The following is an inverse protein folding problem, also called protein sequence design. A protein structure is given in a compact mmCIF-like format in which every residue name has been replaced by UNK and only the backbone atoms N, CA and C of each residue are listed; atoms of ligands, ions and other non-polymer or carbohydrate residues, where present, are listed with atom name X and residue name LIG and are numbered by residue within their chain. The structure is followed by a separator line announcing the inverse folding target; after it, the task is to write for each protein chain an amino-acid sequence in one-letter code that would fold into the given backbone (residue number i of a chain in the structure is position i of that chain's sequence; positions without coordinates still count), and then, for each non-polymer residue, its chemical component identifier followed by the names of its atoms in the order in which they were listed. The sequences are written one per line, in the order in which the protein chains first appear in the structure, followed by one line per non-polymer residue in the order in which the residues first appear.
data_IF_708388560781
#
_entry.id   IF_708388560781
#
_cell.length_a   1.000
_cell.length_b   1.000
_cell.length_c   1.000
_cell.angle_alpha   90.00
_cell.angle_beta   90.00
_cell.angle_gamma   90.00
#
_symmetry.space_group_name_H-M   'P 1'
#
loop_
_entity.id
_entity.type
_entity.pdbx_description
1 polymer ?
#
# COMPACT_ATOMS: atom_id res chain seq x y z
N UNK A 1 -18.68 -14.79 30.77
CA UNK A 1 -17.49 -14.78 29.38
C UNK A 1 -17.36 -13.65 28.64
N UNK A 2 -17.30 -12.34 28.31
CA UNK A 2 -17.46 -11.84 27.71
C UNK A 2 -16.02 -11.32 26.75
N UNK A 3 -15.51 -12.59 25.22
CA UNK A 3 -14.66 -12.37 24.89
C UNK A 3 -15.38 -12.69 23.76
N UNK A 4 -15.83 -11.78 22.67
CA UNK A 4 -16.00 -10.91 22.00
C UNK A 4 -14.75 -10.32 21.31
N UNK A 5 -14.27 -11.27 19.95
CA UNK A 5 -12.71 -10.54 19.29
C UNK A 5 -13.09 -9.01 19.39
N UNK A 6 -12.32 -8.61 19.60
CA UNK A 6 -12.32 -7.09 19.62
C UNK A 6 -12.17 -6.06 18.09
N UNK A 7 -12.98 -4.94 18.06
CA UNK A 7 -12.94 -4.37 16.62
C UNK A 7 -11.36 -4.39 15.91
N UNK A 8 -10.32 -4.24 16.61
CA UNK A 8 -9.15 -4.77 16.27
C UNK A 8 -8.53 -6.33 15.78
N UNK A 9 -9.16 -6.80 16.37
CA UNK A 9 -8.61 -8.60 16.30
C UNK A 9 -9.21 -8.97 14.65
N UNK A 10 -10.50 -7.88 14.49
CA UNK A 10 -11.42 -8.74 13.51
C UNK A 10 -10.31 -7.86 12.30
N UNK A 11 -9.50 -6.96 12.26
CA UNK A 11 -9.18 -6.03 11.34
C UNK A 11 -7.88 -6.94 11.38
N UNK A 12 -7.03 -7.15 12.09
CA UNK A 12 -5.79 -8.03 11.71
C UNK A 12 -6.47 -9.49 10.69
N UNK A 13 -7.80 -10.02 11.20
CA UNK A 13 -7.88 -11.24 10.44
C UNK A 13 -8.18 -10.88 9.13
N UNK A 14 -8.79 -9.89 8.78
CA UNK A 14 -9.13 -8.91 7.45
C UNK A 14 -8.07 -8.96 6.85
N UNK A 15 -6.96 -8.76 6.92
CA UNK A 15 -5.64 -7.59 6.34
C UNK A 15 -4.74 -9.45 6.17
N UNK A 16 -4.92 -10.50 7.28
CA UNK A 16 -4.24 -11.69 6.90
C UNK A 16 -4.62 -12.30 5.81
N UNK A 17 -5.93 -12.50 5.78
CA UNK A 17 -6.61 -13.10 4.84
C UNK A 17 -6.21 -12.67 3.50
N UNK A 18 -6.31 -11.14 3.24
CA UNK A 18 -6.03 -10.42 2.20
C UNK A 18 -4.43 -10.77 1.74
N UNK A 19 -3.77 -10.96 2.85
CA UNK A 19 -2.55 -10.93 2.51
C UNK A 19 -2.18 -13.08 1.83
N UNK A 20 -2.70 -13.69 2.21
CA UNK A 20 -3.08 -15.39 1.96
C UNK A 20 -2.97 -14.90 0.84
N UNK A 21 -4.36 -14.21 0.27
CA UNK A 21 -4.98 -13.67 -0.97
C UNK A 21 -3.49 -13.73 -2.16
N UNK A 22 -3.01 -13.04 -1.69
CA UNK A 22 -1.53 -12.12 -2.90
C UNK A 22 -1.14 -13.42 -2.40
N UNK A 23 -0.24 -13.38 -1.52
CA UNK A 23 0.41 -14.89 -1.42
C UNK A 23 0.15 -16.17 -2.55
N UNK A 24 -0.83 -16.54 -2.18
CA UNK A 24 -1.40 -17.28 -3.21
C UNK A 24 -1.41 -16.86 -5.12
N UNK A 25 -1.62 -15.88 -5.23
CA UNK A 25 -1.67 -14.92 -6.56
C UNK A 25 -0.75 -14.52 -6.97
N UNK A 26 0.62 -14.00 -5.81
CA UNK A 26 1.32 -13.38 -6.72
C UNK A 26 2.58 -13.67 -5.96
N UNK A 27 2.40 -14.35 -5.07
CA UNK A 27 4.05 -14.65 -4.07
C UNK A 27 4.25 -14.12 -2.99
N UNK A 28 5.07 -14.78 -2.15
CA UNK A 28 5.59 -13.97 -0.42
C UNK A 28 6.21 -12.91 -0.88
N UNK A 29 7.12 -12.40 -1.76
CA UNK A 29 7.67 -11.26 -1.62
C UNK A 29 7.20 -10.14 -2.00
N UNK A 30 6.08 -10.74 -3.03
CA UNK A 30 5.34 -9.61 -3.38
C UNK A 30 4.28 -8.69 -2.54
N UNK A 31 3.75 -9.80 -2.01
CA UNK A 31 2.64 -9.81 -0.59
C UNK A 31 3.53 -9.21 0.38
N UNK A 32 4.56 -9.18 0.82
CA UNK A 32 5.43 -8.64 2.12
C UNK A 32 5.58 -7.04 1.67
N UNK A 33 5.54 -7.20 0.31
CA UNK A 33 6.34 -5.24 -0.11
C UNK A 33 5.41 -4.41 -0.55
N UNK A 34 3.91 -5.20 -0.97
CA UNK A 34 2.63 -3.98 -0.88
C UNK A 34 2.83 -3.67 0.51
N UNK A 35 2.63 -4.70 2.01
CA UNK A 35 2.52 -4.20 3.30
C UNK A 35 3.17 -3.76 3.51
N UNK A 36 4.26 -3.34 3.80
CA UNK A 36 5.62 -2.51 3.66
C UNK A 36 5.17 -1.15 3.65
N UNK A 37 4.74 -1.35 2.07
CA UNK A 37 4.84 0.01 1.22
C UNK A 37 3.52 0.78 2.03
N UNK A 38 2.85 -0.03 2.14
CA UNK A 38 1.10 0.75 3.00
C UNK A 38 1.22 0.86 3.88
N UNK A 39 2.27 0.36 5.20
CA UNK A 39 2.17 0.70 6.32
C UNK A 39 3.55 1.73 6.55
N UNK A 40 4.56 2.05 5.07
CA UNK A 40 4.76 3.52 5.11
C UNK A 40 3.92 4.26 4.61
N UNK A 41 3.11 4.32 3.85
CA UNK A 41 2.44 5.16 3.16
C UNK A 41 1.46 6.18 4.59
N UNK A 42 0.96 5.26 4.97
CA UNK A 42 0.23 5.35 6.50
C UNK A 42 1.30 5.38 7.63
N UNK A 43 2.07 5.72 7.53
CA UNK A 43 3.26 6.46 8.56
C UNK A 43 3.71 7.69 8.21
N UNK A 44 3.57 8.06 6.93
CA UNK A 44 4.69 8.82 6.12
C UNK A 44 3.24 10.53 6.51
N UNK A 45 1.93 9.87 6.47
CA UNK A 45 0.61 10.98 7.21
C UNK A 45 0.46 11.46 6.00
N UNK A 46 0.43 11.09 4.77
CA UNK A 46 0.11 11.51 3.32
C UNK A 46 -1.94 11.43 3.59
N UNK A 47 -2.57 12.34 4.25
CA UNK A 47 -4.19 12.40 4.51
C UNK A 47 -4.41 12.08 3.26
N UNK A 48 -5.28 11.21 2.41
CA UNK A 48 -6.01 10.71 1.33
C UNK A 48 -6.85 12.49 0.68
N UNK A 49 -7.16 13.58 1.54
CA UNK A 49 -7.51 14.74 1.01
C UNK A 49 -6.51 15.90 0.48
N UNK A 50 -5.25 15.00 0.47
CA UNK A 50 -3.75 15.68 -0.68
C UNK A 50 -3.76 15.29 -1.74
N UNK A 51 -4.06 15.34 -2.84
CA UNK A 51 -4.02 14.53 -4.24
C UNK A 51 -3.14 15.83 -5.03
N UNK A 52 -2.04 15.97 -4.49
CA UNK A 52 -0.53 16.25 -5.10
C UNK A 52 0.36 15.67 -5.50
N UNK A 53 0.33 15.30 -6.92
CA UNK A 53 1.16 14.12 -7.08
C UNK A 53 1.80 12.96 -6.83
N UNK A 54 0.80 12.12 -8.21
CA UNK A 54 0.88 10.92 -8.55
C UNK A 54 2.21 11.19 -9.21
N UNK A 55 3.42 11.04 -8.42
CA UNK A 55 4.64 11.36 -8.96
C UNK A 55 5.07 10.16 -9.92
N UNK A 56 4.34 9.44 -10.85
CA UNK A 56 4.20 8.03 -11.35
C UNK A 56 3.92 8.40 -12.87
N UNK A 57 3.95 9.33 -13.42
CA UNK A 57 3.78 9.47 -14.88
C UNK A 57 3.98 11.00 -15.66
N UNK A 58 5.48 11.54 -14.58
CA UNK A 58 5.63 12.66 -16.10
C UNK A 58 7.44 12.25 -16.62
N UNK A 59 7.16 11.22 -17.60
CA UNK A 59 8.51 11.12 -18.28
C UNK A 59 8.47 11.89 -19.80
N UNK A 60 8.43 13.17 -18.66
CA UNK A 60 8.90 14.57 -20.27
C UNK A 60 10.23 14.27 -20.58
N UNK A 61 9.94 13.48 -21.37
CA UNK A 61 11.14 13.45 -22.92
C UNK A 61 11.30 15.24 -23.09
N UNK A 62 12.40 15.48 -23.25
CA UNK A 62 12.86 16.90 -23.71
C UNK A 62 14.28 16.62 -23.69
N UNK A 63 14.48 16.21 -24.91
CA UNK A 63 15.90 15.82 -26.22
C UNK A 63 15.18 16.95 -26.83
N UNK A 64 16.45 17.88 -27.09
CA UNK A 64 16.79 18.63 -28.49
C UNK A 64 16.55 20.19 -28.13
N UNK A 65 17.07 21.68 -28.20
CA UNK A 65 17.97 21.50 -28.99
C UNK A 65 18.58 23.00 -28.68
N UNK A 66 19.98 22.66 -28.92
CA UNK A 66 20.99 24.28 -29.20
C UNK A 66 19.88 25.68 -29.56
N UNK A 67 21.03 26.47 -28.70
CA UNK A 67 21.26 27.62 -29.48
C UNK A 67 22.47 28.32 -28.79
#
# INVERSE_FOLDING_TARGET
MNTGLTSKEQCFERVGKLADEMIETYGKDFALGVLILTARFVAEGKSPGNTGQSAILATESQGGMVR
#
